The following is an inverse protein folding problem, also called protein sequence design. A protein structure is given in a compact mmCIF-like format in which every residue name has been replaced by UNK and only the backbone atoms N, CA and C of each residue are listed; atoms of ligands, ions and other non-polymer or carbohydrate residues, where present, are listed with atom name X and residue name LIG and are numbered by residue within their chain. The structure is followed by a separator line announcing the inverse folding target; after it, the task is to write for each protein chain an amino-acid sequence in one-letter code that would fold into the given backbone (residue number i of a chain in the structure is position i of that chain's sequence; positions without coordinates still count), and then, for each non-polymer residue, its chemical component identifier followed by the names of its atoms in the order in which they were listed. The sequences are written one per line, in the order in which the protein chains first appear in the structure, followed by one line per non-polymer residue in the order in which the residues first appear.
data_IF_650420682871
#
_entry.id   IF_650420682871
#
_cell.length_a   1.000
_cell.length_b   1.000
_cell.length_c   1.000
_cell.angle_alpha   90.00
_cell.angle_beta   90.00
_cell.angle_gamma   90.00
#
_symmetry.space_group_name_H-M   'P 1'
#
loop_
_entity.id
_entity.type
_entity.pdbx_description
1 polymer ?
#
# COMPACT_ATOMS: atom_id res chain seq x y z
N UNK A 1 -27.77 -79.94 -20.13
CA UNK A 1 -27.83 -79.04 -21.03
C UNK A 1 -27.69 -77.84 -20.44
N UNK A 2 -27.09 -77.17 -21.27
CA UNK A 2 -26.49 -76.00 -20.90
C UNK A 2 -26.96 -74.64 -20.53
N UNK A 3 -26.99 -73.62 -19.52
CA UNK A 3 -27.30 -72.61 -19.68
C UNK A 3 -26.31 -71.57 -18.37
N UNK A 4 -25.47 -70.45 -19.80
CA UNK A 4 -24.76 -70.03 -20.06
C UNK A 4 -25.07 -68.71 -19.36
N UNK A 5 -24.20 -68.32 -18.14
CA UNK A 5 -24.90 -67.21 -16.92
C UNK A 5 -23.90 -66.10 -17.73
N UNK A 6 -24.29 -64.81 -18.09
CA UNK A 6 -23.84 -64.00 -18.49
C UNK A 6 -23.53 -63.21 -17.35
N UNK A 7 -22.39 -62.48 -17.44
CA UNK A 7 -21.65 -61.69 -16.44
C UNK A 7 -21.68 -60.04 -16.85
N UNK A 8 -22.53 -59.75 -16.34
CA UNK A 8 -22.36 -58.27 -16.99
C UNK A 8 -21.58 -56.99 -16.18
N UNK A 9 -20.28 -56.87 -16.74
CA UNK A 9 -18.80 -56.30 -16.17
C UNK A 9 -19.53 -54.64 -16.37
N UNK A 10 -20.02 -54.24 -14.94
CA UNK A 10 -20.11 -52.62 -14.94
C UNK A 10 -19.04 -51.94 -14.88
N UNK A 11 -18.35 -51.47 -15.70
CA UNK A 11 -17.12 -50.56 -15.79
C UNK A 11 -18.16 -49.14 -14.90
N UNK A 12 -17.01 -49.23 -13.57
CA UNK A 12 -17.45 -47.56 -12.94
C UNK A 12 -16.37 -46.76 -13.70
N UNK A 13 -16.84 -45.83 -14.02
CA UNK A 13 -16.01 -44.79 -14.39
C UNK A 13 -15.76 -43.72 -13.20
N UNK A 14 -14.59 -43.71 -12.53
CA UNK A 14 -14.08 -42.42 -11.83
C UNK A 14 -13.86 -41.15 -12.29
N UNK A 15 -14.76 -40.36 -12.62
CA UNK A 15 -14.10 -38.90 -12.94
C UNK A 15 -13.00 -38.50 -11.84
N UNK A 16 -12.34 -38.45 -12.54
CA UNK A 16 -11.04 -37.21 -11.68
C UNK A 16 -11.13 -35.88 -11.92
N UNK A 17 -11.72 -35.44 -10.90
CA UNK A 17 -12.07 -34.24 -10.59
C UNK A 17 -11.02 -33.61 -10.10
N UNK A 18 -10.07 -33.24 -11.44
CA UNK A 18 -8.26 -32.29 -11.76
C UNK A 18 -9.11 -30.98 -10.71
N UNK A 19 -8.53 -30.96 -9.60
CA UNK A 19 -8.82 -29.82 -8.89
C UNK A 19 -7.47 -28.44 -9.29
N UNK A 20 -7.85 -27.75 -10.67
CA UNK A 20 -6.89 -26.79 -10.99
C UNK A 20 -6.71 -25.85 -10.10
N UNK A 21 -5.72 -25.98 -8.75
CA UNK A 21 -4.76 -25.19 -8.10
C UNK A 21 -4.24 -24.31 -8.84
N UNK A 22 -5.25 -22.68 -9.17
CA UNK A 22 -4.84 -22.15 -9.82
C UNK A 22 -3.34 -21.02 -8.97
N UNK A 23 -2.21 -21.20 -8.68
CA UNK A 23 -1.42 -20.40 -7.91
C UNK A 23 -1.15 -19.20 -8.60
N UNK A 24 -1.69 -18.31 -7.74
CA UNK A 24 -1.52 -16.80 -8.17
C UNK A 24 -0.30 -16.80 -8.39
N UNK A 25 0.53 -16.53 -8.90
CA UNK A 25 1.63 -15.63 -9.04
C UNK A 25 2.06 -15.25 -7.84
N UNK A 26 3.08 -15.74 -7.15
CA UNK A 26 3.78 -15.09 -6.40
C UNK A 26 4.74 -13.46 -6.83
N UNK A 27 4.05 -12.47 -6.47
CA UNK A 27 4.45 -11.47 -6.46
C UNK A 27 5.94 -11.17 -6.21
N UNK A 28 6.69 -11.71 -7.25
CA UNK A 28 8.02 -11.55 -7.08
C UNK A 28 9.02 -9.53 -6.23
N UNK A 29 9.15 -9.33 -5.02
CA UNK A 29 9.58 -8.34 -4.68
C UNK A 29 10.38 -7.79 -5.92
N UNK A 30 9.46 -6.64 -6.60
CA UNK A 30 9.88 -5.77 -7.71
C UNK A 30 11.45 -5.48 -7.02
N UNK A 31 12.54 -5.85 -8.16
CA UNK A 31 13.76 -5.46 -7.83
C UNK A 31 13.78 -3.98 -9.01
N UNK A 32 14.09 -3.00 -8.22
CA UNK A 32 13.69 -1.85 -8.43
C UNK A 32 15.09 -1.53 -9.17
N UNK A 33 15.62 -0.87 -10.34
CA UNK A 33 16.93 -1.13 -10.71
C UNK A 33 17.80 0.16 -9.42
N UNK A 34 18.75 -0.48 -9.50
CA UNK A 34 19.79 -0.01 -8.35
C UNK A 34 20.13 1.56 -8.04
N UNK A 35 19.74 2.68 -9.14
CA UNK A 35 19.72 3.80 -9.77
C UNK A 35 18.75 4.38 -9.38
N UNK A 36 17.45 3.66 -9.17
CA UNK A 36 16.50 3.64 -8.16
C UNK A 36 16.42 4.19 -6.96
N UNK A 37 16.53 2.75 -6.42
CA UNK A 37 17.40 2.15 -5.39
C UNK A 37 18.13 3.15 -4.07
N UNK A 38 19.42 3.65 -4.88
CA UNK A 38 20.32 4.27 -4.65
C UNK A 38 20.03 5.54 -4.56
N UNK A 39 19.25 6.46 -5.77
CA UNK A 39 18.04 7.66 -5.12
C UNK A 39 16.90 8.06 -3.95
N UNK A 40 16.45 6.53 -3.72
CA UNK A 40 15.56 6.38 -2.62
C UNK A 40 15.91 6.16 -1.39
N UNK A 41 17.12 5.75 -1.20
CA UNK A 41 18.53 5.86 -0.20
C UNK A 41 18.54 6.88 0.46
N UNK A 42 19.32 7.75 -1.25
CA UNK A 42 19.75 9.16 -0.75
C UNK A 42 18.96 10.26 -0.07
N UNK A 43 17.71 10.31 -0.30
CA UNK A 43 16.32 11.01 -0.22
C UNK A 43 16.25 10.90 1.37
N UNK A 44 15.81 9.53 1.22
CA UNK A 44 15.50 9.04 2.69
C UNK A 44 16.53 9.53 3.84
N UNK A 45 17.90 9.69 3.63
CA UNK A 45 18.70 10.63 4.72
C UNK A 45 18.06 11.83 4.76
N UNK A 46 17.89 12.24 4.13
CA UNK A 46 17.60 13.99 4.03
C UNK A 46 16.12 14.40 4.09
N UNK A 47 15.05 13.18 4.45
CA UNK A 47 13.75 13.56 4.99
C UNK A 47 13.62 12.98 6.36
N UNK A 48 12.76 13.29 7.34
CA UNK A 48 12.24 12.56 7.98
C UNK A 48 11.02 11.44 8.13
N UNK A 49 11.56 10.29 9.00
CA UNK A 49 10.79 9.15 8.61
C UNK A 49 10.67 8.57 9.94
N UNK A 50 9.28 7.57 9.37
CA UNK A 50 8.99 6.86 10.93
C UNK A 50 8.12 5.56 10.24
N UNK A 51 8.63 4.50 11.43
CA UNK A 51 8.56 3.17 11.32
C UNK A 51 7.02 2.97 11.36
N UNK A 52 6.49 1.35 11.15
CA UNK A 52 5.32 0.75 11.62
C UNK A 52 4.28 1.35 12.95
N UNK A 53 5.54 1.32 14.19
CA UNK A 53 5.20 1.20 15.09
C UNK A 53 5.02 2.76 16.05
N UNK A 54 5.63 3.70 15.19
CA UNK A 54 5.81 5.67 15.10
C UNK A 54 4.35 5.86 14.63
N UNK A 55 4.00 5.10 13.81
CA UNK A 55 2.93 5.52 12.60
C UNK A 55 1.71 4.86 13.19
N UNK A 56 1.74 4.00 13.84
CA UNK A 56 0.24 3.31 14.44
C UNK A 56 0.27 4.30 15.72
N UNK A 57 1.07 4.48 16.72
CA UNK A 57 0.92 5.70 17.62
C UNK A 57 0.42 7.01 16.86
N UNK A 58 0.61 7.41 15.69
CA UNK A 58 -0.08 8.59 15.04
C UNK A 58 -1.55 8.15 14.79
N UNK A 59 -1.95 7.19 14.85
CA UNK A 59 -3.01 6.78 14.15
C UNK A 59 -4.10 6.84 15.10
N UNK A 60 -3.80 6.39 16.39
CA UNK A 60 -4.17 6.43 17.56
C UNK A 60 -4.40 7.59 18.57
N UNK A 61 -3.69 8.54 17.81
CA UNK A 61 -3.91 10.17 18.47
C UNK A 61 -3.18 11.09 17.45
N UNK A 62 -3.79 11.64 16.07
CA UNK A 62 -3.20 12.02 15.13
C UNK A 62 -3.09 13.44 15.86
N UNK A 63 -3.42 13.74 16.73
CA UNK A 63 -2.87 15.42 17.07
C UNK A 63 -3.04 16.67 16.28
N UNK A 64 -4.26 16.33 14.83
CA UNK A 64 -4.88 17.55 13.94
C UNK A 64 -3.33 17.14 13.04
N UNK A 65 -2.55 16.13 12.34
CA UNK A 65 -1.99 15.84 11.85
C UNK A 65 -2.99 15.22 10.24
N UNK A 66 -2.20 15.45 8.99
CA UNK A 66 -2.76 15.36 7.62
C UNK A 66 -1.97 13.92 7.43
N UNK A 67 -2.69 12.63 7.35
CA UNK A 67 -2.29 11.82 7.00
C UNK A 67 -2.72 11.43 5.16
N UNK A 68 -1.74 11.17 4.49
CA UNK A 68 -1.76 11.33 3.38
C UNK A 68 -1.50 9.66 2.54
N UNK A 69 -2.15 9.10 2.12
CA UNK A 69 -1.68 7.82 1.26
C UNK A 69 -1.76 8.50 -0.40
N UNK A 70 -0.23 8.10 -1.31
CA UNK A 70 0.40 8.78 -2.12
C UNK A 70 0.67 7.22 -3.12
N UNK A 71 -0.51 6.09 -3.03
CA UNK A 71 -0.81 4.99 -3.64
C UNK A 71 -1.70 5.50 -4.90
N UNK A 72 -1.86 4.82 -6.12
CA UNK A 72 -3.10 5.51 -7.01
C UNK A 72 -4.25 4.60 -6.80
N UNK A 73 -5.20 5.68 -6.86
CA UNK A 73 -6.91 5.61 -6.62
C UNK A 73 -7.03 3.60 -6.66
N UNK A 74 -6.76 3.31 -7.60
CA UNK A 74 -7.11 1.85 -7.65
C UNK A 74 -6.60 1.01 -6.55
N UNK A 75 -5.46 0.96 -6.11
CA UNK A 75 -4.64 0.70 -5.03
C UNK A 75 -5.31 1.52 -3.41
N UNK A 76 -5.39 2.09 -3.60
CA UNK A 76 -6.10 2.94 -1.78
C UNK A 76 -7.79 2.22 -2.13
N UNK A 77 -8.93 2.60 -3.40
CA UNK A 77 -9.73 1.92 -3.17
C UNK A 77 -9.67 -0.06 -2.95
N UNK A 78 -9.11 -0.36 -3.11
CA UNK A 78 -8.68 -1.72 -3.07
C UNK A 78 -8.81 -2.29 -1.79
N UNK A 79 -8.32 -1.24 -0.95
CA UNK A 79 -7.69 -1.21 0.88
C UNK A 79 -6.68 -0.17 1.23
N UNK A 80 -6.72 0.28 2.22
CA UNK A 80 -6.09 1.20 2.76
C UNK A 80 -6.36 1.22 3.84
N UNK A 81 -5.46 2.16 5.01
CA UNK A 81 -5.57 2.46 6.17
C UNK A 81 -6.41 3.65 7.06
N UNK A 82 -7.05 3.42 7.87
CA UNK A 82 -8.24 4.60 8.33
C UNK A 82 -7.73 5.85 8.57
N UNK A 83 -8.57 6.83 7.88
CA UNK A 83 -8.74 8.01 8.58
C UNK A 83 -6.99 8.79 7.21
N UNK A 84 -6.67 7.89 6.22
CA UNK A 84 -5.37 8.41 5.55
C UNK A 84 -6.73 9.12 4.12
N UNK A 85 -5.74 10.03 3.56
CA UNK A 85 -6.72 10.60 2.32
C UNK A 85 -6.02 10.22 1.52
N UNK A 86 -5.96 9.42 0.11
CA UNK A 86 -5.61 9.38 -0.94
C UNK A 86 -5.52 11.00 -2.01
N UNK A 87 -4.43 11.05 -1.56
CA UNK A 87 -3.42 12.05 -2.77
C UNK A 87 -2.78 11.35 -3.49
N UNK A 88 -2.97 10.34 -5.04
CA UNK A 88 -1.79 10.05 -5.78
C UNK A 88 -0.43 11.21 -6.12
N UNK A 89 0.78 10.33 -5.71
CA UNK A 89 1.90 10.87 -6.32
C UNK A 89 2.26 11.59 -6.88
N UNK A 90 1.41 11.77 -8.62
CA UNK A 90 1.15 12.75 -9.78
C UNK A 90 0.76 13.47 -9.61
N UNK A 91 -0.03 14.08 -8.63
CA UNK A 91 -0.94 15.20 -8.29
C UNK A 91 -0.64 15.79 -6.84
N UNK A 92 -0.10 15.42 -6.55
CA UNK A 92 0.44 15.89 -4.88
C UNK A 92 0.68 17.10 -4.71
N UNK A 93 1.44 18.26 -5.58
CA UNK A 93 1.84 19.50 -5.10
C UNK A 93 0.52 20.53 -5.22
N UNK A 94 -0.52 19.95 -6.12
CA UNK A 94 -1.21 20.72 -6.93
C UNK A 94 -2.55 20.38 -5.46
N UNK A 95 -2.71 18.97 -5.12
CA UNK A 95 -3.99 18.89 -4.58
C UNK A 95 -3.68 18.88 -3.09
N UNK A 96 -2.64 18.78 -2.56
CA UNK A 96 -2.10 18.92 -0.98
C UNK A 96 -2.78 20.63 -0.67
N UNK A 97 -2.68 21.56 -1.47
CA UNK A 97 -3.24 23.13 -1.16
C UNK A 97 -4.80 22.76 -0.95
N UNK A 98 -5.19 22.16 -1.82
CA UNK A 98 -7.25 22.00 -1.63
C UNK A 98 -6.98 21.39 -0.08
N UNK A 99 -6.73 20.43 -0.36
CA UNK A 99 -6.78 19.76 1.05
C UNK A 99 -6.42 20.05 2.42
N UNK A 100 -5.37 21.14 2.49
CA UNK A 100 -5.19 21.89 3.35
C UNK A 100 -5.87 23.37 3.24
N UNK A 101 -7.41 23.45 2.45
CA UNK A 101 -8.07 24.78 2.39
C UNK A 101 -7.86 25.50 1.30
N UNK A 102 -6.76 25.87 0.81
CA UNK A 102 -6.94 26.85 0.20
C UNK A 102 -8.53 26.94 -0.59
N UNK A 103 -8.49 28.30 -1.29
CA UNK A 103 -7.12 29.30 -1.20
C UNK A 103 -7.74 30.11 -0.03
N UNK A 104 -8.01 29.86 1.13
CA UNK A 104 -7.69 30.47 2.38
C UNK A 104 -5.83 30.50 2.81
N UNK A 105 -5.57 30.70 3.16
CA UNK A 105 -3.77 30.66 3.68
C UNK A 105 -3.76 29.21 4.50
N UNK A 106 -2.89 28.58 3.88
CA UNK A 106 -2.26 26.71 3.83
C UNK A 106 -1.09 27.22 5.05
N UNK A 107 -1.40 26.75 5.76
CA UNK A 107 -0.28 25.87 7.39
C UNK A 107 0.75 25.14 6.71
N UNK A 108 2.26 25.74 6.57
CA UNK A 108 3.18 24.45 5.62
C UNK A 108 3.69 24.54 6.44
N UNK A 109 3.21 24.72 8.14
CA UNK A 109 3.51 24.00 9.25
C UNK A 109 2.53 22.99 9.63
N UNK A 110 1.77 22.37 8.95
CA UNK A 110 0.68 21.53 9.35
C UNK A 110 1.70 20.32 9.75
N UNK A 111 1.63 19.72 10.37
CA UNK A 111 2.29 17.99 10.43
C UNK A 111 1.47 17.22 9.59
N UNK A 112 2.07 16.72 8.74
CA UNK A 112 1.77 15.66 7.42
C UNK A 112 2.48 13.87 7.66
N UNK A 113 1.96 13.45 7.33
CA UNK A 113 2.61 11.91 7.54
C UNK A 113 2.32 11.27 5.94
N UNK A 114 3.58 11.21 5.08
CA UNK A 114 2.82 10.32 4.07
C UNK A 114 3.62 8.97 3.88
N UNK A 115 2.55 7.84 3.24
CA UNK A 115 2.78 6.74 3.64
C UNK A 115 2.47 6.08 1.96
N UNK A 116 2.93 5.08 1.34
CA UNK A 116 2.70 4.47 0.40
C UNK A 116 2.37 3.08 0.49
N UNK A 117 2.84 1.55 -0.45
CA UNK A 117 2.92 0.42 -0.29
C UNK A 117 3.92 0.30 0.52
N UNK A 118 5.25 0.51 -0.24
CA UNK A 118 6.80 0.19 0.32
C UNK A 118 7.49 0.76 0.68
N UNK A 119 7.04 2.37 1.12
CA UNK A 119 8.08 3.43 1.73
C UNK A 119 8.96 4.41 0.80
N UNK A 120 8.82 3.63 -0.75
CA UNK A 120 9.50 4.50 -1.63
C UNK A 120 9.28 5.71 -2.56
N UNK A 121 8.28 5.52 -2.65
CA UNK A 121 6.80 6.66 -3.78
C UNK A 121 6.59 7.33 -2.00
N UNK A 122 6.18 7.13 -1.01
CA UNK A 122 6.13 8.21 0.23
C UNK A 122 7.21 8.99 0.44
N UNK A 123 8.83 8.13 0.91
CA UNK A 123 10.08 8.70 0.67
C UNK A 123 10.00 10.19 -0.38
N UNK A 124 9.97 10.04 -1.21
CA UNK A 124 9.94 10.86 -2.61
C UNK A 124 8.92 11.84 -2.36
N UNK A 125 7.60 11.52 -2.23
CA UNK A 125 6.55 12.37 -2.06
C UNK A 125 6.82 13.71 -1.25
N UNK A 126 7.80 13.12 0.25
CA UNK A 126 7.80 13.95 1.34
C UNK A 126 9.05 14.57 0.74
N UNK A 127 10.22 14.60 -0.16
CA UNK A 127 10.65 15.74 -0.41
C UNK A 127 10.15 16.36 -1.08
N UNK A 128 9.36 16.25 -1.88
CA UNK A 128 8.45 17.45 -2.98
C UNK A 128 7.77 18.29 -1.73
N UNK A 129 6.82 17.61 -0.80
CA UNK A 129 6.44 18.68 -0.24
C UNK A 129 7.14 19.41 0.66
N UNK A 130 8.39 19.19 1.01
CA UNK A 130 9.46 20.05 1.81
C UNK A 130 9.85 21.27 0.71
N UNK A 131 10.53 20.26 -0.82
CA UNK A 131 11.00 21.54 -1.53
C UNK A 131 9.79 22.56 -1.89
N UNK A 132 8.75 22.25 -2.16
CA UNK A 132 7.61 23.76 -2.19
C UNK A 132 7.10 24.17 -0.75
N UNK A 133 7.78 24.41 0.57
CA UNK A 133 7.83 24.72 1.40
C UNK A 133 7.26 23.91 2.73
N UNK A 134 6.79 22.93 2.78
CA UNK A 134 6.36 22.16 3.64
C UNK A 134 7.59 21.94 4.94
N UNK A 135 6.93 22.18 6.04
CA UNK A 135 8.10 21.97 7.01
C UNK A 135 8.33 20.97 8.13
N UNK A 136 6.96 20.28 7.95
CA UNK A 136 6.46 19.48 8.76
C UNK A 136 5.96 17.89 8.51
N UNK A 137 6.99 17.30 7.48
CA UNK A 137 6.79 16.34 6.71
C UNK A 137 7.61 15.07 7.28
N UNK A 138 6.77 13.71 7.36
CA UNK A 138 7.36 12.93 7.63
C UNK A 138 7.12 11.74 6.82
N UNK A 139 7.85 10.84 6.19
CA UNK A 139 7.76 9.81 5.47
C UNK A 139 7.64 8.06 6.25
N UNK A 140 6.44 7.80 6.41
CA UNK A 140 6.13 6.33 6.90
C UNK A 140 6.96 5.07 5.78
N UNK A 141 7.84 4.69 6.62
CA UNK A 141 8.10 3.53 5.97
C UNK A 141 7.78 2.28 6.45
N UNK A 142 6.58 1.54 6.39
CA UNK A 142 6.02 0.36 5.98
C UNK A 142 5.80 -0.46 4.82
N UNK A 143 5.99 -1.63 4.97
CA UNK A 143 5.03 -2.57 4.16
C UNK A 143 3.38 -3.09 4.07
N UNK A 144 2.55 -2.50 3.36
CA UNK A 144 1.46 -2.52 3.32
C UNK A 144 1.17 -3.98 3.65
N UNK A 145 1.67 -5.07 3.03
CA UNK A 145 1.14 -6.43 2.50
C UNK A 145 1.09 -7.01 4.47
N UNK A 146 2.81 -6.64 4.90
CA UNK A 146 3.19 -6.74 6.37
C UNK A 146 2.14 -6.19 7.24
N UNK A 147 1.90 -4.90 7.49
CA UNK A 147 1.03 -3.81 7.96
C UNK A 147 -0.43 -4.97 7.95
N UNK A 148 -1.13 -5.52 7.04
CA UNK A 148 -2.48 -6.17 6.83
C UNK A 148 -2.30 -7.15 7.34
N UNK A 149 -1.11 -8.25 7.05
CA UNK A 149 -0.84 -9.84 8.09
C UNK A 149 -0.68 -9.06 9.11
N UNK A 150 0.14 -8.41 9.70
CA UNK A 150 0.07 -8.29 11.27
C UNK A 150 -1.47 -7.83 12.12
N UNK A 151 -2.74 -6.92 11.57
CA UNK A 151 -4.11 -7.40 12.00
C UNK A 151 -4.00 -5.99 12.17
N UNK A 152 -3.01 -5.03 11.84
CA UNK A 152 -3.38 -3.23 12.07
C UNK A 152 -4.45 -3.02 11.26
N UNK A 153 -4.53 -1.58 11.47
CA UNK A 153 -5.76 -1.01 11.10
C UNK A 153 -6.03 -0.82 9.23
N UNK A 154 -7.01 -1.74 8.72
CA UNK A 154 -7.32 -1.86 7.61
C UNK A 154 -8.78 -1.43 7.32
N UNK A 155 -9.04 -0.77 6.20
CA UNK A 155 -9.95 -1.24 5.76
C UNK A 155 -10.18 -0.86 4.29
N UNK A 156 -11.46 -1.99 3.14
CA UNK A 156 -11.52 -1.85 2.32
C UNK A 156 -12.64 -1.46 1.66
#
# INVERSE_FOLDING_TARGET
MSGIMSRTLRCLAIALVGVFVVSAPLMAAENWPDSLNTYIAKVRKAVDTTDAKGFLAVLKNPNGAVLIDVREEGEFKAGHIPGTVNIPRGVLEFRIYKQLGYPKTVDTKQKIYVHCATGGRATLATKELKDIGFTNVTAVLINLQDWEKAGNPWEK
#
